data_IF_473603803933
#
_entry.id   IF_473603803933
#
_cell.length_a   1.000
_cell.length_b   1.000
_cell.length_c   1.000
_cell.angle_alpha   90.00
_cell.angle_beta   90.00
_cell.angle_gamma   90.00
#
_symmetry.space_group_name_H-M   'P 1'
#
loop_
_entity.id
_entity.type
_entity.pdbx_description
1 polymer ?
#
# COMPACT_ATOMS: atom_id res chain seq x y z
N UNK A 1 23.95 3.79 35.20
CA UNK A 1 22.58 3.88 35.09
C UNK A 1 21.88 2.61 34.27
N UNK A 2 21.25 1.67 34.99
CA UNK A 2 20.22 1.06 33.66
C UNK A 2 19.40 1.60 32.24
N UNK A 3 19.75 1.32 31.10
CA UNK A 3 19.18 1.98 30.24
C UNK A 3 17.54 1.20 29.98
N UNK A 4 17.23 2.13 29.86
CA UNK A 4 15.24 2.03 29.67
C UNK A 4 15.27 1.52 28.27
N UNK A 5 14.58 0.52 28.04
CA UNK A 5 14.18 0.08 27.06
C UNK A 5 13.17 0.76 26.03
N UNK A 6 12.23 1.06 27.36
CA UNK A 6 11.36 1.45 26.51
C UNK A 6 11.49 3.18 25.99
N UNK A 7 12.43 3.95 26.90
CA UNK A 7 12.63 5.06 26.43
C UNK A 7 13.51 5.15 25.20
N UNK A 8 14.09 4.05 25.09
CA UNK A 8 15.10 3.64 23.74
C UNK A 8 14.49 3.39 22.63
N UNK A 9 13.61 2.41 22.25
CA UNK A 9 12.32 2.20 21.43
C UNK A 9 12.00 3.50 21.04
N UNK A 10 10.76 4.81 21.83
CA UNK A 10 10.36 5.76 21.94
C UNK A 10 11.34 6.80 21.04
N UNK A 11 12.84 6.85 21.39
CA UNK A 11 13.45 7.92 20.69
C UNK A 11 13.45 7.29 19.55
N UNK A 12 13.78 6.17 19.17
CA UNK A 12 14.35 6.05 18.01
C UNK A 12 12.91 5.87 17.19
N UNK A 13 11.72 5.79 17.44
CA UNK A 13 10.56 5.58 16.93
C UNK A 13 10.39 7.24 16.38
N UNK A 14 10.18 8.51 17.61
CA UNK A 14 10.07 9.77 17.07
C UNK A 14 10.91 10.86 15.93
N UNK A 15 12.20 9.94 16.10
CA UNK A 15 12.86 10.14 15.25
C UNK A 15 12.67 9.58 14.00
N UNK A 16 12.37 8.62 13.65
CA UNK A 16 12.56 7.82 12.07
C UNK A 16 10.79 7.57 11.78
N UNK A 17 10.10 7.18 12.03
CA UNK A 17 8.80 6.91 12.01
C UNK A 17 7.46 7.66 11.30
N UNK A 18 7.63 9.17 12.20
CA UNK A 18 7.37 10.39 11.43
C UNK A 18 7.84 11.08 10.02
N UNK A 19 8.62 10.60 10.24
CA UNK A 19 9.61 10.83 8.42
C UNK A 19 9.00 9.31 7.42
N UNK A 20 9.57 8.19 8.25
CA UNK A 20 9.19 7.14 7.03
C UNK A 20 7.41 7.65 6.68
N UNK A 21 6.80 7.73 7.55
CA UNK A 21 4.84 8.20 7.22
C UNK A 21 5.20 9.22 6.10
N UNK A 22 6.24 10.30 6.25
CA UNK A 22 6.01 11.45 5.20
C UNK A 22 6.28 10.68 3.71
N UNK A 23 7.81 9.89 3.79
CA UNK A 23 8.57 9.35 3.21
C UNK A 23 7.03 8.34 1.88
N UNK A 24 6.41 7.70 2.99
CA UNK A 24 5.31 6.79 2.27
C UNK A 24 4.30 7.42 1.95
N UNK A 25 3.76 8.20 2.55
CA UNK A 25 2.14 9.63 1.90
C UNK A 25 3.17 9.87 0.71
N UNK A 26 3.97 10.48 0.31
CA UNK A 26 4.48 10.84 -1.27
C UNK A 26 4.72 8.97 -2.25
N UNK A 27 4.34 8.08 -1.36
CA UNK A 27 4.79 7.19 -2.41
C UNK A 27 3.28 6.72 -2.91
N UNK A 28 2.50 6.69 -2.16
CA UNK A 28 1.31 6.46 -2.14
C UNK A 28 0.20 7.80 -2.78
N UNK A 29 0.63 9.05 -2.84
CA UNK A 29 0.29 10.24 -3.41
C UNK A 29 0.77 10.04 -5.15
N UNK A 30 1.75 9.70 -5.16
CA UNK A 30 2.44 9.43 -6.51
C UNK A 30 2.15 8.46 -7.31
N UNK A 31 1.65 7.47 -6.65
CA UNK A 31 0.71 5.88 -6.95
C UNK A 31 -0.71 6.38 -7.51
N UNK A 32 -1.28 7.27 -6.75
CA UNK A 32 -2.53 7.47 -6.85
C UNK A 32 -2.92 8.17 -7.78
N UNK A 33 -2.13 9.52 -7.81
CA UNK A 33 -2.51 10.44 -8.35
C UNK A 33 -2.78 10.72 -9.71
N UNK A 34 -2.74 10.00 -10.65
CA UNK A 34 -2.86 9.61 -11.98
C UNK A 34 -4.42 9.50 -11.99
N UNK A 35 -4.99 8.87 -11.06
CA UNK A 35 -6.57 8.68 -11.48
C UNK A 35 -7.26 10.06 -11.43
N UNK A 36 -6.22 10.99 -10.71
CA UNK A 36 -6.87 12.30 -10.66
C UNK A 36 -6.67 12.59 -11.82
N UNK A 37 -4.85 12.51 -12.65
CA UNK A 37 -5.10 13.27 -13.34
C UNK A 37 -6.15 12.91 -14.85
N UNK A 38 -6.53 11.43 -14.67
CA UNK A 38 -7.50 10.98 -16.02
C UNK A 38 -8.44 11.70 -16.14
N UNK A 39 -9.03 12.98 -15.21
CA UNK A 39 -10.13 13.70 -15.21
C UNK A 39 -10.31 14.44 -16.47
N UNK A 40 -8.76 14.68 -17.33
CA UNK A 40 -8.72 15.65 -18.10
C UNK A 40 -7.50 15.28 -18.81
N UNK A 41 -6.59 14.82 -18.63
CA UNK A 41 -5.05 13.41 -19.06
C UNK A 41 -5.94 13.05 -20.43
N UNK A 42 -7.22 11.89 -19.89
CA UNK A 42 -7.65 10.92 -20.86
C UNK A 42 -8.16 11.58 -22.55
N UNK A 43 -8.53 12.83 -21.88
CA UNK A 43 -9.28 13.81 -23.14
C UNK A 43 -8.27 14.11 -23.93
N UNK A 44 -7.19 14.95 -23.30
CA UNK A 44 -6.28 15.54 -23.94
C UNK A 44 -5.00 15.05 -24.70
N UNK A 45 -4.82 13.51 -24.35
CA UNK A 45 -4.00 12.73 -25.11
C UNK A 45 -4.45 11.41 -25.73
N UNK A 46 -6.13 11.50 -25.37
CA UNK A 46 -6.85 10.45 -26.53
C UNK A 46 -6.94 9.03 -25.83
N UNK A 47 -6.67 8.90 -24.73
CA UNK A 47 -7.00 7.51 -23.30
C UNK A 47 -8.23 6.88 -23.62
N UNK A 48 -8.36 5.62 -24.46
CA UNK A 48 -9.87 5.03 -23.99
C UNK A 48 -9.65 4.54 -22.40
N UNK A 49 -10.57 4.01 -21.75
CA UNK A 49 -10.31 3.28 -20.64
C UNK A 49 -9.84 2.27 -20.64
N UNK A 50 -9.81 1.55 -21.13
CA UNK A 50 -9.09 0.14 -21.69
C UNK A 50 -7.66 0.76 -21.52
N UNK A 51 -7.10 1.69 -22.14
CA UNK A 51 -5.65 2.39 -22.38
C UNK A 51 -5.34 3.09 -21.32
N UNK A 52 -6.12 3.60 -20.60
CA UNK A 52 -5.79 4.06 -19.20
C UNK A 52 -5.59 3.09 -18.10
N UNK A 53 -6.67 2.19 -18.20
CA UNK A 53 -6.52 1.10 -17.00
C UNK A 53 -5.53 0.34 -17.06
N UNK A 54 -4.97 0.19 -18.59
CA UNK A 54 -3.65 -0.61 -18.89
C UNK A 54 -2.03 0.19 -18.25
N UNK A 55 -2.16 1.63 -18.72
CA UNK A 55 -1.08 2.64 -18.08
C UNK A 55 -0.66 2.60 -16.78
N UNK A 56 -1.79 2.85 -16.23
CA UNK A 56 -1.91 2.87 -15.02
C UNK A 56 -1.58 2.02 -14.04
N UNK A 57 -1.78 0.59 -14.60
CA UNK A 57 -1.50 -1.14 -13.87
C UNK A 57 0.04 -1.48 -14.29
N UNK A 58 0.63 -0.85 -15.83
CA UNK A 58 1.57 -1.67 -15.82
C UNK A 58 2.87 -1.17 -14.98
N UNK A 59 2.42 -0.04 -13.77
CA UNK A 59 3.26 0.11 -12.54
C UNK A 59 3.31 -0.58 -12.06
N UNK A 60 2.54 -1.59 -11.84
CA UNK A 60 2.90 -2.50 -10.76
C UNK A 60 3.27 -3.78 -11.27
N UNK A 61 3.43 -4.66 -13.04
CA UNK A 61 4.25 -5.52 -13.41
C UNK A 61 5.70 -4.68 -13.21
N UNK A 62 6.10 -3.71 -13.68
CA UNK A 62 7.43 -3.18 -13.45
C UNK A 62 8.04 -3.48 -12.00
N UNK A 63 7.34 -2.94 -10.82
CA UNK A 63 7.16 -2.61 -9.29
C UNK A 63 7.83 -4.34 -9.12
N UNK A 64 6.66 -5.45 -9.34
CA UNK A 64 6.66 -6.64 -9.31
C UNK A 64 8.34 -7.65 -9.62
N UNK A 65 8.62 -7.22 -10.74
CA UNK A 65 9.70 -8.00 -11.14
C UNK A 65 11.00 -7.40 -10.98
N UNK A 66 10.99 -6.07 -10.27
CA UNK A 66 12.12 -5.37 -9.79
C UNK A 66 12.15 -5.35 -8.16
N UNK A 67 11.34 -5.51 -7.50
CA UNK A 67 10.87 -5.54 -6.20
C UNK A 67 12.33 -6.78 -5.53
N UNK A 68 12.45 -7.86 -5.53
CA UNK A 68 13.46 -8.38 -5.21
C UNK A 68 14.89 -7.68 -5.79
N UNK A 69 15.07 -8.13 -6.75
CA UNK A 69 16.62 -7.26 -7.26
C UNK A 69 16.87 -6.13 -6.70
N UNK A 70 15.81 -5.01 -6.12
CA UNK A 70 16.00 -4.15 -5.22
C UNK A 70 16.51 -4.09 -4.46
N UNK A 71 15.78 -5.17 -3.75
CA UNK A 71 16.06 -5.40 -2.04
C UNK A 71 17.29 -6.12 -1.88
N UNK A 72 17.84 -7.19 -2.93
CA UNK A 72 18.95 -7.38 -3.07
C UNK A 72 20.40 -5.95 -2.93
N UNK A 73 19.83 -5.22 -3.40
CA UNK A 73 20.79 -4.47 -3.71
C UNK A 73 21.22 -3.43 -2.62
N UNK A 74 19.87 -2.97 -1.87
CA UNK A 74 19.38 -1.99 -0.89
C UNK A 74 20.54 -3.22 0.55
N UNK A 75 20.59 -4.03 0.37
CA UNK A 75 21.43 -5.03 1.61
C UNK A 75 22.60 -4.94 1.20
N UNK A 76 23.46 -4.12 0.08
CA UNK A 76 24.71 -4.29 -0.26
C UNK A 76 24.58 -3.12 -0.09
N UNK A 77 24.04 -2.04 -0.74
CA UNK A 77 24.78 -0.40 -0.90
C UNK A 77 24.31 -0.20 0.24
N UNK A 78 23.31 -0.09 1.77
CA UNK A 78 22.79 0.54 2.48
C UNK A 78 21.32 0.76 2.36
N UNK A 79 20.81 0.76 3.54
CA UNK A 79 19.41 1.07 3.25
C UNK A 79 18.75 2.94 3.06
N UNK A 80 20.00 3.37 3.78
CA UNK A 80 19.69 4.87 3.44
C UNK A 80 19.92 5.48 1.86
N UNK A 81 21.61 4.81 1.08
CA UNK A 81 21.42 5.49 -0.08
C UNK A 81 20.43 4.91 -1.20
N UNK A 82 20.12 3.74 -1.19
CA UNK A 82 19.31 2.61 -1.53
C UNK A 82 17.84 3.76 -1.77
N UNK A 83 17.38 3.73 -0.15
CA UNK A 83 15.98 4.65 -0.52
C UNK A 83 16.02 6.02 -1.02
N UNK A 84 17.11 6.45 -0.98
CA UNK A 84 17.29 7.59 -1.07
C UNK A 84 17.25 7.66 -2.85
N UNK A 85 18.14 6.80 -3.66
CA UNK A 85 18.13 6.74 -4.89
C UNK A 85 16.65 6.35 -5.59
N UNK A 86 16.24 5.61 -4.65
CA UNK A 86 14.62 4.86 -4.79
C UNK A 86 13.54 6.19 -5.02
N UNK A 87 13.54 6.85 -4.22
CA UNK A 87 13.17 8.39 -4.22
C UNK A 87 13.22 9.21 -5.15
N UNK A 88 14.85 9.99 -5.13
CA UNK A 88 15.04 10.80 -5.86
C UNK A 88 14.80 10.45 -7.66
N UNK A 89 14.88 9.01 -8.33
CA UNK A 89 14.26 8.66 -9.90
C UNK A 89 13.12 8.31 -9.69
N UNK A 90 12.33 7.89 -8.52
CA UNK A 90 10.85 7.53 -8.80
C UNK A 90 10.56 9.44 -8.78
N UNK A 91 10.87 10.11 -8.26
CA UNK A 91 10.34 11.71 -7.61
C UNK A 91 10.99 12.38 -9.05
N UNK A 92 11.77 12.30 -9.89
CA UNK A 92 12.25 12.78 -11.13
C UNK A 92 11.17 11.62 -12.31
N UNK A 93 10.69 10.78 -12.34
CA UNK A 93 10.02 9.88 -13.09
C UNK A 93 8.40 10.45 -12.55
N UNK A 94 7.76 10.60 -11.22
CA UNK A 94 6.66 11.48 -10.95
C UNK A 94 6.84 12.78 -11.84
N UNK A 95 7.68 13.76 -12.00
CA UNK A 95 7.90 14.63 -12.70
C UNK A 95 7.35 14.69 -14.52
N UNK A 96 7.94 13.63 -15.07
CA UNK A 96 7.93 13.23 -16.16
C UNK A 96 6.53 12.74 -16.54
N UNK A 97 5.72 12.31 -16.20
CA UNK A 97 4.27 12.29 -16.22
C UNK A 97 4.14 13.49 -16.90
N UNK A 98 4.00 14.93 -16.16
CA UNK A 98 3.86 15.55 -17.32
C UNK A 98 3.76 15.89 -18.90
N UNK A 99 5.16 15.18 -19.21
CA UNK A 99 5.17 15.34 -20.61
C UNK A 99 4.82 13.53 -20.87
N UNK A 100 3.96 13.44 -21.02
CA UNK A 100 3.21 12.40 -21.66
C UNK A 100 2.58 12.91 -22.70
N UNK A 101 2.62 12.27 -24.04
CA UNK A 101 1.91 12.72 -25.24
C UNK A 101 1.24 12.03 -25.71
N UNK A 102 1.21 10.42 -25.66
CA UNK A 102 0.30 9.26 -26.23
C UNK A 102 0.16 7.72 -25.21
N UNK A 103 -0.30 7.17 -25.28
CA UNK A 103 -0.89 6.16 -24.98
C UNK A 103 0.67 5.14 -24.79
N UNK A 104 1.50 5.46 -25.61
CA UNK A 104 2.70 4.21 -25.35
C UNK A 104 3.77 5.09 -24.46
N UNK A 105 3.84 6.41 -24.56
CA UNK A 105 4.72 7.14 -23.68
C UNK A 105 3.97 6.73 -22.02
N UNK A 106 2.54 7.31 -22.22
CA UNK A 106 1.91 6.54 -20.66
C UNK A 106 2.53 5.08 -19.97
N UNK A 107 2.59 4.38 -20.84
CA UNK A 107 2.59 2.80 -20.68
C UNK A 107 4.23 3.26 -20.30
N UNK A 108 5.30 3.25 -21.52
CA UNK A 108 6.91 3.20 -21.03
C UNK A 108 7.12 3.81 -19.54
N UNK A 109 6.48 4.86 -19.50
CA UNK A 109 6.81 6.16 -18.38
C UNK A 109 6.08 5.04 -17.19
N UNK A 110 5.18 4.71 -16.99
CA UNK A 110 4.45 4.00 -15.78
C UNK A 110 4.97 2.66 -15.77
N UNK A 111 5.47 1.86 -16.70
CA UNK A 111 6.55 0.87 -16.49
C UNK A 111 7.63 1.31 -15.67
N UNK A 112 8.91 2.05 -16.64
CA UNK A 112 9.75 2.69 -15.56
C UNK A 112 9.73 3.16 -14.12
N UNK A 113 8.67 3.83 -14.00
CA UNK A 113 8.26 4.48 -12.62
C UNK A 113 7.96 3.23 -11.90
N UNK A 114 7.46 2.37 -11.85
CA UNK A 114 7.34 0.83 -11.23
C UNK A 114 8.59 0.52 -11.14
N UNK A 115 9.49 0.16 -12.20
CA UNK A 115 10.83 -0.47 -11.88
C UNK A 115 10.95 0.72 -10.55
N UNK A 116 11.81 2.05 -10.85
CA UNK A 116 11.77 2.74 -10.10
C UNK A 116 11.94 3.26 -8.76
N UNK A 117 10.14 2.69 -8.37
CA UNK A 117 9.79 2.86 -6.88
C UNK A 117 9.87 1.33 -6.34
N UNK A 118 10.26 0.01 -6.86
CA UNK A 118 10.38 -1.08 -6.85
C UNK A 118 11.36 -0.98 -5.64
N UNK A 119 11.01 -2.16 -4.46
CA UNK A 119 11.42 -2.41 -3.33
C UNK A 119 11.61 -0.78 -2.40
N UNK A 120 10.90 0.03 -2.37
CA UNK A 120 10.59 1.29 -1.55
C UNK A 120 10.09 0.62 0.00
N UNK A 121 8.84 0.27 -0.32
CA UNK A 121 8.44 -0.41 0.42
C UNK A 121 9.04 -1.65 1.33
N UNK A 122 9.03 -2.61 1.08
CA UNK A 122 10.04 -3.75 1.83
C UNK A 122 10.94 -3.37 2.17
N UNK A 123 11.66 -2.42 1.29
CA UNK A 123 12.93 -1.58 2.05
C UNK A 123 12.78 -1.15 2.96
N UNK A 124 11.55 -0.48 3.41
CA UNK A 124 11.61 0.47 4.65
C UNK A 124 11.34 -1.10 5.69
N UNK A 125 10.70 -1.34 5.44
CA UNK A 125 10.36 -2.71 6.04
C UNK A 125 11.52 -3.79 6.88
N UNK A 126 12.42 -4.24 6.11
CA UNK A 126 13.86 -3.97 6.27
C UNK A 126 14.80 -3.24 6.85
N UNK A 127 14.66 -1.91 6.75
CA UNK A 127 15.10 -1.14 7.71
C UNK A 127 14.55 -0.95 8.64
N UNK A 128 13.44 -0.84 9.37
CA UNK A 128 13.00 -1.26 10.50
C UNK A 128 13.24 -2.01 11.33
N UNK A 129 13.47 -3.80 10.62
CA UNK A 129 14.53 -4.65 11.38
C UNK A 129 16.00 -4.69 11.84
N UNK A 130 16.38 -3.48 11.49
CA UNK A 130 17.62 -2.90 11.88
C UNK A 130 17.53 -1.91 12.93
N UNK A 131 16.76 -1.30 13.23
CA UNK A 131 16.28 -0.29 13.96
C UNK A 131 15.05 -1.33 15.44
N UNK A 132 14.28 -1.91 15.26
CA UNK A 132 13.43 -2.18 16.07
C UNK A 132 13.41 -3.63 16.46
N UNK A 133 13.44 -4.12 17.65
CA UNK A 133 13.39 -5.49 18.12
C UNK A 133 11.87 -6.13 17.45
N UNK A 134 11.91 -7.31 17.45
CA UNK A 134 10.38 -8.50 16.92
C UNK A 134 9.09 -8.05 17.49
N UNK A 135 9.45 -7.54 19.06
CA UNK A 135 8.58 -7.50 19.77
C UNK A 135 7.21 -5.92 19.80
N UNK A 136 8.19 -5.39 19.27
CA UNK A 136 7.53 -4.36 18.76
C UNK A 136 7.40 -3.69 17.48
N UNK A 137 8.22 -4.55 16.49
CA UNK A 137 8.30 -4.42 14.96
C UNK A 137 6.93 -4.38 14.41
N UNK A 138 5.62 -5.40 14.95
CA UNK A 138 4.93 -5.65 14.10
C UNK A 138 3.91 -3.75 14.64
N UNK A 139 3.69 -3.37 15.52
CA UNK A 139 3.20 -1.95 16.37
C UNK A 139 3.55 -0.82 15.53
N UNK A 140 5.20 -1.22 15.10
CA UNK A 140 5.67 0.19 14.31
C UNK A 140 5.71 0.12 13.16
N UNK A 141 5.58 -1.08 12.19
CA UNK A 141 5.19 -1.35 10.93
C UNK A 141 3.28 -0.80 10.64
N UNK A 142 2.39 -1.09 11.71
CA UNK A 142 1.07 -0.43 11.74
C UNK A 142 1.01 0.70 11.42
N UNK A 143 1.82 1.36 12.56
CA UNK A 143 2.15 2.99 12.52
C UNK A 143 2.55 3.46 11.38
N UNK A 144 3.46 2.63 10.43
CA UNK A 144 4.16 3.55 9.66
C UNK A 144 2.96 3.45 7.87
N UNK A 145 2.18 2.24 7.94
CA UNK A 145 1.11 1.98 7.45
C UNK A 145 0.10 3.13 7.08
N UNK A 146 -0.56 3.50 8.38
CA UNK A 146 -1.21 4.79 8.53
C UNK A 146 -1.31 5.60 7.01
N UNK A 147 0.56 5.90 6.44
CA UNK A 147 0.64 6.60 5.76
C UNK A 147 -0.26 6.49 4.68
N UNK A 148 -0.83 5.51 4.24
CA UNK A 148 -1.69 4.89 2.71
C UNK A 148 -2.90 5.43 2.76
N UNK A 149 -4.18 5.55 3.86
CA UNK A 149 -4.98 6.18 4.21
C UNK A 149 -5.17 7.23 4.17
N UNK A 150 -3.89 8.26 5.06
CA UNK A 150 -3.91 9.57 5.18
C UNK A 150 -3.30 10.10 3.79
N UNK A 151 -3.07 9.52 3.02
CA UNK A 151 -2.45 9.94 1.60
C UNK A 151 -3.66 9.95 0.35
N UNK A 152 -4.79 9.27 0.63
CA UNK A 152 -5.74 9.13 -0.07
C UNK A 152 -6.59 10.63 0.81
N UNK A 153 -6.80 10.64 2.35
CA UNK A 153 -7.58 11.81 2.81
C UNK A 153 -6.86 13.32 2.45
N UNK A 154 -5.67 13.74 1.75
CA UNK A 154 -4.75 14.74 2.03
C UNK A 154 -4.94 14.66 0.40
N UNK A 155 -4.23 13.95 -0.25
CA UNK A 155 -3.74 14.07 -1.88
C UNK A 155 -5.29 14.38 -2.98
N UNK A 156 -6.70 13.33 -2.07
CA UNK A 156 -7.43 13.53 -3.30
C UNK A 156 -7.69 15.14 -3.63
N UNK A 157 -8.13 15.93 -2.21
CA UNK A 157 -8.29 17.59 -2.15
C UNK A 157 -7.31 18.03 -2.76
N UNK A 158 -6.07 17.68 -2.49
CA UNK A 158 -4.40 18.46 -3.36
C UNK A 158 -4.84 18.70 -4.55
N UNK A 159 -5.06 17.22 -5.18
CA UNK A 159 -4.65 16.92 -6.63
C UNK A 159 -5.80 17.68 -7.29
N UNK A 160 -7.09 17.43 -6.75
CA UNK A 160 -8.00 18.38 -7.01
C UNK A 160 -8.29 19.89 -7.21
N UNK A 161 -7.61 20.19 -6.10
CA UNK A 161 -7.36 21.45 -5.62
C UNK A 161 -6.14 21.82 -6.85
N UNK A 162 -5.11 21.65 -6.90
CA UNK A 162 -4.27 21.77 -8.24
C UNK A 162 -4.70 21.83 -9.34
N UNK A 163 -5.39 20.53 -9.73
CA UNK A 163 -6.34 20.44 -11.44
C UNK A 163 -7.45 21.67 -11.52
N UNK A 164 -7.87 22.29 -10.69
CA UNK A 164 -8.85 23.29 -10.38
C UNK A 164 -8.18 24.88 -10.30
N UNK A 165 -7.29 24.86 -9.49
CA UNK A 165 -6.77 26.82 -9.06
C UNK A 165 -5.74 26.75 -10.61
N UNK A 166 -5.04 25.70 -11.27
CA UNK A 166 -3.78 25.95 -12.06
C UNK A 166 -4.68 26.29 -13.17
N UNK A 167 -5.53 25.46 -13.64
CA UNK A 167 -6.02 25.41 -15.01
C UNK A 167 -5.63 24.37 -16.12
N UNK A 168 -6.53 24.76 -17.26
CA UNK A 168 -5.54 24.86 -18.37
C UNK A 168 -4.88 26.10 -18.80
N UNK A 169 -3.51 26.26 -19.28
CA UNK A 169 -3.10 27.56 -20.14
C UNK A 169 -1.97 28.14 -19.14
N UNK A 170 -2.04 27.88 -17.80
CA UNK A 170 -0.71 28.56 -16.81
C UNK A 170 0.31 28.09 -17.03
N UNK A 171 1.15 29.16 -17.75
CA UNK A 171 2.24 29.20 -18.52
C UNK A 171 2.02 27.98 -19.75
N UNK A 172 1.16 27.90 -20.36
CA UNK A 172 0.91 26.91 -21.55
C UNK A 172 0.90 25.25 -21.06
N UNK A 173 1.01 25.71 -19.88
CA UNK A 173 1.01 24.15 -19.35
C UNK A 173 -0.41 23.32 -18.62
N UNK A 174 -1.07 22.19 -19.01
CA UNK A 174 -2.44 21.69 -18.83
C UNK A 174 -2.14 21.58 -17.21
N UNK A 175 -3.17 21.74 -16.53
CA UNK A 175 -3.64 21.62 -15.09
C UNK A 175 -2.94 20.10 -14.61
N UNK A 176 -3.28 18.98 -15.37
CA UNK A 176 -2.43 17.47 -15.18
C UNK A 176 -1.47 17.65 -15.40
N UNK A 177 -0.56 17.97 -15.73
CA UNK A 177 0.70 17.89 -16.19
C UNK A 177 1.19 18.88 -14.48
N UNK A 178 0.75 20.05 -14.45
CA UNK A 178 1.33 20.73 -13.01
C UNK A 178 0.96 19.97 -11.99
N UNK A 179 0.09 19.02 -11.84
CA UNK A 179 -0.60 18.48 -11.09
C UNK A 179 0.84 17.47 -10.55
N UNK A 180 1.63 16.47 -11.59
CA UNK A 180 2.77 15.89 -11.52
C UNK A 180 4.07 16.71 -11.19
N UNK A 181 4.18 17.70 -11.31
CA UNK A 181 5.23 18.54 -11.61
C UNK A 181 5.23 19.16 -9.80
N UNK A 182 4.05 19.64 -9.16
CA UNK A 182 3.67 19.54 -7.54
C UNK A 182 3.89 18.81 -7.07
N UNK A 183 3.25 17.73 -6.84
CA UNK A 183 3.42 16.37 -6.16
C UNK A 183 4.19 15.56 -6.43
N UNK A 184 5.40 15.56 -7.89
CA UNK A 184 6.75 15.05 -7.92
C UNK A 184 7.79 15.68 -7.13
N UNK A 185 7.71 16.89 -6.78
CA UNK A 185 8.87 17.74 -6.54
C UNK A 185 9.48 17.55 -4.91
N UNK A 186 7.90 17.19 -4.01
CA UNK A 186 8.54 17.06 -2.82
C UNK A 186 9.03 16.15 -2.75
N UNK A 187 8.77 14.68 -3.14
CA UNK A 187 9.33 13.26 -3.33
C UNK A 187 10.94 13.45 -4.12
N UNK A 188 11.05 14.10 -5.05
CA UNK A 188 13.02 14.49 -5.42
C UNK A 188 13.32 15.27 -4.13
N UNK A 189 12.80 16.24 -3.77
CA UNK A 189 13.35 17.05 -2.81
C UNK A 189 13.79 15.55 -1.14
N UNK A 190 12.56 15.08 -1.22
CA UNK A 190 13.19 13.85 0.42
C UNK A 190 13.61 13.44 0.26
N UNK A 191 13.93 12.73 -1.00
CA UNK A 191 15.15 11.60 -1.71
C UNK A 191 16.72 12.28 -0.98
N UNK A 192 16.81 13.38 -1.19
CA UNK A 192 18.23 14.27 -0.84
C UNK A 192 18.29 13.97 0.81
N UNK A 193 16.98 14.87 1.06
CA UNK A 193 16.41 14.56 2.88
C UNK A 193 16.72 13.22 3.43
N UNK A 194 16.55 12.50 2.72
CA UNK A 194 16.81 10.90 2.82
C UNK A 194 18.54 10.70 3.75
N UNK A 195 18.86 11.07 2.19
CA UNK A 195 20.82 11.13 2.49
C UNK A 195 20.99 11.77 3.93
N UNK A 196 20.62 12.72 4.30
CA UNK A 196 21.27 13.34 5.41
C UNK A 196 20.88 12.82 6.81
N UNK A 197 19.38 12.08 6.58
CA UNK A 197 18.55 12.11 8.01
C UNK A 197 18.56 10.40 8.29
N UNK A 198 18.12 9.72 7.36
CA UNK A 198 18.53 8.14 7.77
C UNK A 198 20.17 7.94 8.40
N UNK A 199 19.88 6.88 9.06
CA UNK A 199 21.27 6.58 9.61
C UNK A 199 20.86 4.46 8.99
N UNK A 200 22.14 4.22 8.17
CA UNK A 200 21.93 2.96 8.00
C UNK A 200 21.78 1.99 9.35
N UNK A 201 22.86 1.82 10.35
CA UNK A 201 22.47 1.12 11.50
C UNK A 201 22.30 1.79 12.94
N UNK A 202 22.09 0.84 13.73
CA UNK A 202 22.48 2.05 15.44
C UNK A 202 23.87 1.97 15.59
N UNK A 203 24.89 1.14 15.30
CA UNK A 203 26.27 1.55 15.76
C UNK A 203 27.00 2.80 15.33
N UNK A 204 26.03 3.42 14.02
CA UNK A 204 26.66 4.79 13.53
C UNK A 204 25.53 5.83 13.81
N UNK A 205 24.71 5.67 14.94
CA UNK A 205 23.30 6.73 15.19
C UNK A 205 24.32 7.27 16.51
N UNK A 206 24.79 8.58 15.88
CA UNK A 206 25.68 9.64 16.87
C UNK A 206 24.43 10.27 17.45
N UNK A 207 22.90 9.99 17.29
CA UNK A 207 21.81 11.30 17.97
C UNK A 207 22.07 10.06 19.71
N UNK A 208 22.47 8.93 19.70
CA UNK A 208 22.00 8.07 20.81
C UNK A 208 23.50 7.86 21.48
N UNK A 209 22.89 7.90 23.28
CA UNK A 209 24.08 8.01 23.81
C UNK A 209 24.94 6.54 23.81
N UNK A 210 26.43 6.49 24.35
CA UNK A 210 27.09 5.12 24.11
C UNK A 210 26.36 3.48 24.92
N UNK A 211 25.39 4.15 25.87
CA UNK A 211 24.51 2.79 26.28
C UNK A 211 23.08 2.51 26.14
N UNK A 212 22.75 3.67 25.10
CA UNK A 212 21.50 3.25 24.35
C UNK A 212 21.79 2.44 22.97
N UNK A 213 23.33 2.85 22.70
CA UNK A 213 23.34 2.38 21.33
C UNK A 213 23.94 1.00 21.96
N UNK A 214 24.84 0.55 22.91
CA UNK A 214 25.30 -0.55 22.90
C UNK A 214 24.22 -1.23 23.10
N UNK A 215 23.02 -0.74 24.10
CA UNK A 215 22.34 -1.71 24.33
C UNK A 215 21.36 -2.37 22.92
N UNK A 216 20.81 -1.43 21.87
CA UNK A 216 20.14 -1.89 20.98
C UNK A 216 21.02 -2.76 20.29
N UNK A 217 22.36 -2.01 19.74
CA UNK A 217 22.83 -2.72 19.15
C UNK A 217 23.32 -4.52 19.10
N UNK A 218 23.37 -4.72 21.12
CA UNK A 218 23.31 -6.13 21.54
C UNK A 218 21.75 -6.46 21.23
N UNK A 219 21.10 -6.19 21.51
CA UNK A 219 19.40 -6.87 21.63
C UNK A 219 19.24 -7.31 20.00
N UNK A 220 19.79 -6.30 19.27
CA UNK A 220 18.93 -6.85 17.63
C UNK A 220 20.47 -7.79 17.42
N UNK A 221 21.49 -8.05 17.85
CA UNK A 221 22.74 -9.27 17.79
C UNK A 221 21.97 -10.72 18.05
N UNK A 222 21.54 -10.27 19.13
CA UNK A 222 20.86 -11.51 19.82
C UNK A 222 19.25 -12.18 19.36
N UNK A 223 19.15 -10.81 18.85
CA UNK A 223 17.92 -11.50 17.72
C UNK A 223 17.92 -12.15 16.25
N UNK A 224 19.21 -11.80 15.58
CA UNK A 224 19.68 -12.57 14.78
C UNK A 224 20.27 -13.94 14.60
N UNK A 225 21.05 -13.37 15.80
CA UNK A 225 21.75 -15.39 16.19
C UNK A 225 20.55 -16.62 16.08
N UNK A 226 19.60 -16.16 17.09
CA UNK A 226 18.84 -17.12 17.01
C UNK A 226 17.51 -17.19 15.46
N UNK A 227 17.76 -16.12 14.93
CA UNK A 227 17.07 -16.63 13.63
C UNK A 227 17.95 -17.78 12.56
N UNK A 228 18.98 -17.25 12.34
CA UNK A 228 20.07 -18.25 11.68
C UNK A 228 20.30 -19.72 11.93
N UNK A 229 19.63 -19.96 12.63
CA UNK A 229 18.84 -21.28 13.17
C UNK A 229 17.98 -21.89 12.44
N UNK A 230 17.09 -21.51 11.94
CA UNK A 230 16.22 -21.75 11.14
C UNK A 230 16.03 -21.97 9.79
N UNK A 231 15.60 -23.39 9.16
CA UNK A 231 15.89 -23.74 8.00
C UNK A 231 14.92 -23.06 6.78
N UNK A 232 15.31 -22.41 5.80
CA UNK A 232 14.93 -21.60 5.02
C UNK A 232 13.69 -22.87 3.75
N UNK A 233 12.88 -22.04 3.65
CA UNK A 233 11.35 -22.89 2.95
C UNK A 233 12.31 -22.45 1.40
N UNK A 234 12.11 -23.45 0.60
CA UNK A 234 12.50 -22.86 -0.82
C UNK A 234 11.64 -22.28 -1.47
N UNK A 235 11.69 -21.34 -2.67
CA UNK A 235 10.88 -20.80 -3.51
C UNK A 235 10.00 -21.74 -3.93
N UNK A 236 10.41 -23.03 -4.58
CA UNK A 236 9.36 -24.20 -5.41
C UNK A 236 8.63 -24.45 -4.70
N UNK A 237 9.00 -24.96 -3.12
CA UNK A 237 8.09 -25.50 -2.34
C UNK A 237 7.33 -24.52 -1.55
N UNK A 238 7.63 -23.19 -1.35
CA UNK A 238 6.39 -22.11 -1.25
C UNK A 238 5.17 -21.86 -2.70
N UNK A 239 5.73 -21.80 -3.75
CA UNK A 239 5.08 -22.29 -5.28
C UNK A 239 4.12 -23.41 -5.01
N UNK A 240 4.37 -24.01 -4.65
CA UNK A 240 3.41 -25.65 -4.44
C UNK A 240 2.81 -25.94 -3.53
N UNK A 241 2.40 -24.98 -2.30
CA UNK A 241 2.24 -25.05 -1.07
C UNK A 241 0.66 -24.63 -1.28
N UNK A 242 -0.51 -25.60 -1.05
CA UNK A 242 -1.67 -25.55 -1.41
C UNK A 242 -2.14 -23.81 -0.82
N UNK A 243 -2.07 -24.16 0.79
CA UNK A 243 -2.48 -22.61 1.89
C UNK A 243 -1.91 -21.56 0.91
N UNK A 244 -0.68 -21.44 0.64
CA UNK A 244 0.03 -20.34 0.42
C UNK A 244 -0.27 -19.70 -0.79
N UNK A 245 -0.72 -20.05 -2.14
CA UNK A 245 -1.72 -20.14 -2.97
C UNK A 245 -2.90 -19.69 -2.84
N UNK A 246 -3.69 -20.39 -1.78
CA UNK A 246 -4.79 -19.89 -1.39
C UNK A 246 -5.03 -18.24 -0.58
N UNK A 247 -3.88 -18.55 0.26
CA UNK A 247 -3.73 -17.42 0.64
C UNK A 247 -3.24 -15.68 -0.06
N UNK A 248 -2.28 -16.46 -1.04
CA UNK A 248 -1.92 -15.47 -2.61
C UNK A 248 -3.33 -14.90 -3.43
N UNK A 249 -4.33 -15.36 -3.31
CA UNK A 249 -5.54 -15.31 -4.09
C UNK A 249 -6.30 -14.49 -3.27
N UNK A 250 -6.08 -14.69 -1.74
CA UNK A 250 -7.11 -13.94 -1.05
C UNK A 250 -6.97 -12.75 -1.08
N UNK A 251 -5.17 -12.37 -0.98
CA UNK A 251 -4.49 -11.27 -0.84
C UNK A 251 -4.76 -10.19 -2.13
N UNK A 252 -4.42 -10.92 -3.50
CA UNK A 252 -5.04 -10.77 -4.37
C UNK A 252 -6.57 -9.74 -4.71
N UNK A 253 -7.27 -10.52 -3.82
CA UNK A 253 -8.58 -10.24 -4.43
C UNK A 253 -8.65 -9.05 -3.49
N UNK A 254 -7.95 -8.73 -2.26
CA UNK A 254 -8.00 -6.95 -1.30
C UNK A 254 -7.28 -6.22 -2.24
N UNK A 255 -6.18 -7.02 -2.58
CA UNK A 255 -5.38 -5.66 -3.73
C UNK A 255 -6.23 -5.56 -4.62
N UNK A 256 -6.80 -6.12 -5.84
CA UNK A 256 -7.68 -5.89 -6.83
C UNK A 256 -8.89 -4.82 -6.43
N UNK A 257 -9.37 -4.95 -5.39
CA UNK A 257 -10.42 -3.99 -5.07
C UNK A 257 -9.54 -2.32 -4.44
N UNK A 258 -8.42 -2.75 -3.76
CA UNK A 258 -7.84 -1.22 -3.25
C UNK A 258 -7.30 -0.46 -4.38
N UNK A 259 -6.31 -0.87 -5.57
CA UNK A 259 -5.74 0.07 -6.13
C UNK A 259 -7.09 0.12 -7.33
N UNK A 260 -8.10 -0.88 -7.88
CA UNK A 260 -9.07 -0.51 -8.48
C UNK A 260 -9.52 0.69 -8.56
N UNK A 261 -10.52 0.71 -7.01
CA UNK A 261 -11.06 1.27 -6.27
C UNK A 261 -10.01 2.83 -6.18
N UNK A 262 -9.00 3.49 -5.66
CA UNK A 262 -7.91 4.01 -5.68
C UNK A 262 -7.96 5.07 -7.24
N UNK A 263 -8.17 4.45 -8.01
CA UNK A 263 -7.57 4.91 -9.42
C UNK A 263 -8.44 5.32 -9.86
N UNK A 264 -9.71 4.53 -10.04
CA UNK A 264 -11.10 4.64 -10.77
C UNK A 264 -12.37 5.83 -10.15
N UNK A 265 -12.20 5.68 -8.44
CA UNK A 265 -13.36 6.51 -7.94
C UNK A 265 -13.16 8.22 -8.20
N UNK A 266 -11.81 8.61 -8.32
CA UNK A 266 -12.18 10.05 -9.23
C UNK A 266 -13.37 10.19 -10.37
N UNK A 267 -12.77 9.46 -11.19
CA UNK A 267 -13.70 9.30 -12.74
C UNK A 267 -15.38 8.92 -12.20
N UNK A 268 -15.03 7.43 -10.97
CA UNK A 268 -16.79 7.55 -10.99
C UNK A 268 -17.50 8.84 -10.47
N UNK A 269 -16.81 9.61 -9.06
CA UNK A 269 -17.51 10.53 -8.55
C UNK A 269 -17.72 11.76 -9.80
N UNK A 270 -16.99 11.87 -10.55
CA UNK A 270 -16.85 12.73 -11.56
C UNK A 270 -18.50 12.81 -13.00
N UNK A 271 -18.11 11.49 -12.38
CA UNK A 271 -19.76 10.95 -13.29
C UNK A 271 -21.01 11.29 -12.61
N UNK A 272 -20.66 11.58 -11.63
CA UNK A 272 -22.05 11.27 -11.09
C UNK A 272 -22.49 13.42 -10.61
N UNK A 273 -21.42 13.72 -11.68
CA UNK A 273 -22.04 15.33 -11.87
C UNK A 273 -20.96 16.31 -11.29
N UNK A 274 -20.19 15.77 -10.09
CA UNK A 274 -19.19 16.37 -9.22
C UNK A 274 -18.25 17.48 -10.02
N UNK A 275 -17.65 18.61 -9.82
CA UNK A 275 -17.04 19.60 -10.13
C UNK A 275 -15.54 18.66 -10.10
N UNK A 276 -14.57 18.89 -10.70
CA UNK A 276 -13.12 18.33 -9.92
C UNK A 276 -12.85 18.56 -8.65
N UNK A 277 -13.35 19.85 -8.08
CA UNK A 277 -12.76 20.18 -6.54
C UNK A 277 -13.82 19.28 -5.79
N UNK A 278 -15.12 19.02 -6.07
CA UNK A 278 -15.88 18.30 -5.34
C UNK A 278 -15.44 16.54 -5.62
N UNK A 279 -14.94 16.31 -6.38
CA UNK A 279 -14.20 15.78 -6.63
C UNK A 279 -13.41 14.91 -5.27
N UNK A 280 -12.31 15.62 -5.77
CA UNK A 280 -11.20 15.71 -4.78
C UNK A 280 -11.95 15.54 -2.73
N UNK A 281 -12.87 16.75 -2.72
CA UNK A 281 -13.03 15.94 -1.31
C UNK A 281 -14.04 15.15 -1.20
N UNK A 282 -14.91 14.74 -1.92
CA UNK A 282 -15.85 13.15 -2.14
C UNK A 282 -14.65 12.19 -2.11
N UNK A 283 -14.36 11.90 -2.79
CA UNK A 283 -12.63 10.96 -2.60
C UNK A 283 -11.96 11.00 -1.71
N UNK A 284 -11.99 11.89 -0.98
CA UNK A 284 -11.33 11.87 0.47
C UNK A 284 -12.11 11.11 1.77
N UNK A 285 -13.10 10.83 1.40
CA UNK A 285 -14.51 10.41 2.38
C UNK A 285 -14.47 9.10 2.62
N UNK A 286 -14.16 7.75 1.66
CA UNK A 286 -13.61 6.59 1.35
C UNK A 286 -12.38 6.49 2.32
N UNK A 287 -11.29 7.06 2.21
CA UNK A 287 -10.16 7.03 2.83
C UNK A 287 -9.99 7.51 4.14
N UNK A 288 -11.33 8.54 4.59
CA UNK A 288 -11.32 9.18 5.70
C UNK A 288 -11.37 7.51 6.95
N UNK A 289 -12.86 6.93 6.33
CA UNK A 289 -13.94 6.34 6.33
C UNK A 289 -12.81 4.80 7.12
N UNK A 290 -11.96 4.83 5.91
CA UNK A 290 -11.23 3.32 5.81
C UNK A 290 -9.86 3.58 6.86
N UNK A 291 -9.75 4.72 7.18
CA UNK A 291 -8.57 5.47 8.06
C UNK A 291 -9.25 4.50 9.67
N UNK A 292 -10.40 5.17 10.08
CA UNK A 292 -11.10 4.62 10.80
C UNK A 292 -11.07 3.06 10.88
N UNK A 293 -12.03 2.45 10.12
CA UNK A 293 -12.11 1.02 10.01
C UNK A 293 -11.25 0.34 10.03
N UNK A 294 -9.84 0.93 9.27
CA UNK A 294 -8.79 0.09 9.47
C UNK A 294 -8.18 0.07 11.45
N UNK A 295 -8.36 1.59 11.82
CA UNK A 295 -7.77 1.20 13.27
C UNK A 295 -8.86 0.41 14.12
N UNK A 296 -10.14 1.31 14.21
CA UNK A 296 -11.16 0.49 15.08
C UNK A 296 -11.17 -1.13 14.77
N UNK A 297 -11.37 -1.32 13.27
CA UNK A 297 -11.41 -3.07 12.80
C UNK A 297 -10.12 -3.87 13.76
N UNK A 298 -8.62 -3.50 13.49
CA UNK A 298 -7.65 -3.97 13.91
C UNK A 298 -7.37 -4.52 15.29
N UNK A 299 -7.79 -3.10 16.29
CA UNK A 299 -7.92 -3.09 17.67
C UNK A 299 -9.06 -3.99 17.88
N UNK A 300 -10.18 -4.38 17.53
CA UNK A 300 -10.82 -5.23 18.30
C UNK A 300 -10.60 -6.77 17.60
N UNK A 301 -9.65 -6.92 16.56
CA UNK A 301 -9.23 -8.28 16.37
C UNK A 301 -7.98 -8.65 17.22
N UNK A 302 -7.10 -7.59 17.28
CA UNK A 302 -6.26 -7.52 19.03
C UNK A 302 -6.96 -7.96 19.97
N UNK A 303 -7.51 -7.16 20.84
CA UNK A 303 -8.19 -7.63 21.70
C UNK A 303 -9.41 -8.51 21.57
N UNK A 304 -10.16 -8.99 20.78
CA UNK A 304 -10.16 -10.44 21.17
C UNK A 304 -9.52 -11.94 20.25
N UNK A 305 -8.82 -11.64 19.78
CA UNK A 305 -7.68 -12.67 19.30
C UNK A 305 -8.31 -13.14 18.17
N UNK A 306 -9.28 -12.63 17.74
CA UNK A 306 -10.07 -13.40 16.52
C UNK A 306 -9.61 -12.75 15.23
N UNK A 307 -9.31 -13.27 14.48
CA UNK A 307 -8.09 -13.32 13.06
C UNK A 307 -9.44 -13.11 12.26
N UNK A 308 -9.72 -14.37 11.67
CA UNK A 308 -10.88 -15.43 10.63
C UNK A 308 -11.94 -14.36 10.12
N UNK A 309 -12.93 -14.37 10.99
CA UNK A 309 -14.40 -13.23 10.76
C UNK A 309 -13.77 -11.82 10.87
N UNK A 310 -12.41 -10.90 11.00
CA UNK A 310 -12.02 -10.16 11.08
C UNK A 310 -11.48 -9.98 10.10
N UNK A 311 -11.65 -10.14 8.99
CA UNK A 311 -10.99 -10.94 7.52
C UNK A 311 -12.39 -11.08 7.14
N UNK A 312 -13.00 -12.18 7.02
CA UNK A 312 -14.14 -12.53 6.20
C UNK A 312 -15.46 -11.43 6.20
N UNK A 313 -15.61 -10.94 7.03
CA UNK A 313 -16.89 -9.89 7.27
C UNK A 313 -16.74 -8.88 6.12
N UNK A 314 -15.23 -8.02 6.52
CA UNK A 314 -14.73 -7.22 5.49
C UNK A 314 -14.93 -7.30 4.02
N UNK A 315 -13.81 -8.43 3.63
CA UNK A 315 -14.36 -9.05 2.51
C UNK A 315 -15.61 -9.34 1.90
N UNK A 316 -16.42 -9.89 2.64
CA UNK A 316 -17.38 -10.42 1.71
C UNK A 316 -18.48 -8.75 1.95
N UNK A 317 -18.53 -8.30 3.14
CA UNK A 317 -19.89 -6.59 3.13
C UNK A 317 -18.83 -6.01 1.84
N UNK A 318 -17.23 -5.60 1.82
CA UNK A 318 -17.17 -5.00 0.90
C UNK A 318 -17.20 -5.42 -0.64
N UNK A 319 -17.29 -6.53 -0.85
CA UNK A 319 -18.41 -6.86 -2.13
C UNK A 319 -19.42 -7.11 -2.23
N UNK A 320 -20.40 -7.23 -1.39
CA UNK A 320 -21.89 -6.31 -1.27
C UNK A 320 -21.68 -5.34 -1.53
N UNK A 321 -21.07 -4.64 -1.00
CA UNK A 321 -21.23 -2.95 -1.18
C UNK A 321 -20.59 -2.57 -2.82
N UNK A 322 -19.47 -2.93 -3.10
CA UNK A 322 -19.72 -2.95 -4.76
C UNK A 322 -20.61 -3.23 -5.48
N UNK A 323 -20.95 -4.56 -5.29
CA UNK A 323 -22.01 -4.58 -5.97
C UNK A 323 -23.53 -4.01 -6.12
N UNK A 324 -23.75 -3.52 -4.93
CA UNK A 324 -24.62 -2.61 -4.30
C UNK A 324 -24.37 -1.40 -4.99
N UNK A 325 -23.17 -0.43 -4.82
CA UNK A 325 -23.31 0.23 -5.71
C UNK A 325 -23.25 0.39 -7.08
N UNK A 326 -22.84 -0.49 -8.17
CA UNK A 326 -23.50 -0.78 -9.38
C UNK A 326 -24.71 -1.16 -9.26
N UNK A 327 -25.75 -1.67 -8.72
CA UNK A 327 -26.95 -1.84 -9.00
C UNK A 327 -27.91 -0.98 -8.53
N UNK A 328 -27.70 0.38 -8.10
CA UNK A 328 -28.69 1.45 -7.76
C UNK A 328 -28.30 2.56 -8.45
N UNK A 329 -29.42 3.26 -8.91
CA UNK A 329 -29.37 4.12 -10.00
C UNK A 329 -29.24 5.67 -8.97
N UNK A 330 -29.12 5.72 -7.91
CA UNK A 330 -28.62 7.05 -7.18
C UNK A 330 -27.13 7.34 -6.87
N UNK A 331 -26.80 8.56 -7.64
CA UNK A 331 -25.43 8.72 -7.34
C UNK A 331 -25.14 8.61 -5.63
N UNK A 332 -25.94 9.42 -5.15
CA UNK A 332 -25.33 8.84 -3.75
C UNK A 332 -25.40 8.03 -3.22
N UNK A 333 -26.84 7.00 -2.95
CA UNK A 333 -26.69 5.65 -2.62
C UNK A 333 -25.43 5.08 -2.74
N UNK A 334 -25.11 5.09 -4.78
CA UNK A 334 -23.87 4.30 -5.19
C UNK A 334 -22.41 5.20 -4.45
N UNK A 335 -22.66 6.06 -3.78
CA UNK A 335 -21.34 6.86 -3.45
C UNK A 335 -21.49 6.05 -1.97
N UNK A 336 -22.69 6.23 -1.57
CA UNK A 336 -22.28 5.61 0.00
C UNK A 336 -22.06 4.24 0.30
N UNK A 337 -22.62 3.18 -1.03
CA UNK A 337 -21.80 1.93 -0.82
C UNK A 337 -20.29 1.90 -1.40
N UNK A 338 -19.80 2.78 -2.50
CA UNK A 338 -18.51 2.79 -2.75
C UNK A 338 -17.38 3.73 -1.58
N UNK A 339 -18.26 4.17 -0.25
CA UNK A 339 -17.73 4.31 0.92
C UNK A 339 -17.84 3.19 1.80
N UNK A 340 -18.73 2.83 2.15
CA UNK A 340 -18.55 1.18 2.58
C UNK A 340 -17.49 0.27 1.90
N UNK A 341 -17.23 -0.04 1.15
CA UNK A 341 -16.46 -0.85 0.73
C UNK A 341 -14.87 -0.71 0.33
N UNK A 342 -14.58 0.96 0.47
CA UNK A 342 -13.63 1.56 0.87
C UNK A 342 -13.19 0.98 2.39
N UNK A 343 -13.97 1.08 3.22
CA UNK A 343 -13.97 0.98 4.91
C UNK A 343 -14.08 -0.15 4.78
N UNK A 344 -14.35 -1.25 4.24
CA UNK A 344 -14.18 -2.46 4.42
C UNK A 344 -13.21 -3.34 3.70
N UNK A 345 -12.46 -2.45 2.69
CA UNK A 345 -10.78 -2.92 2.17
C UNK A 345 -9.64 -2.05 2.76
N UNK A 346 -9.90 -1.06 3.57
CA UNK A 346 -9.02 -0.90 4.41
C UNK A 346 -8.91 -1.69 5.63
N UNK A 347 -9.92 -2.27 5.87
CA UNK A 347 -10.06 -3.01 7.36
C UNK A 347 -9.51 -4.59 7.19
N UNK A 348 -9.69 -5.44 5.69
CA UNK A 348 -9.36 -6.22 5.41
C UNK A 348 -7.65 -6.39 5.60
N UNK A 349 -6.89 -5.20 4.46
CA UNK A 349 -5.62 -5.57 4.89
C UNK A 349 -4.82 -5.49 5.86
N UNK A 350 -4.70 -4.95 6.96
CA UNK A 350 -3.71 -5.32 8.30
C UNK A 350 -4.44 -6.66 8.86
N UNK A 351 -5.84 -6.70 8.58
CA UNK A 351 -6.58 -8.20 9.50
C UNK A 351 -5.92 -9.20 8.65
N UNK A 352 -5.56 -9.26 7.41
CA UNK A 352 -4.89 -10.57 6.50
C UNK A 352 -3.78 -11.15 6.97
N UNK A 353 -2.94 -9.99 7.01
CA UNK A 353 -1.13 -10.35 7.75
C UNK A 353 -0.79 -11.42 8.76
N UNK A 354 -1.96 -11.39 9.87
CA UNK A 354 -1.42 -12.28 10.53
C UNK A 354 -1.55 -14.09 10.57
N UNK A 355 -2.70 -13.77 9.16
CA UNK A 355 -3.41 -15.68 9.16
C UNK A 355 -1.79 -15.94 8.29
N UNK A 356 -1.42 -15.58 7.35
CA UNK A 356 -0.10 -15.91 6.77
C UNK A 356 0.77 -16.30 7.50
N UNK A 357 1.35 -15.78 8.93
CA UNK A 357 1.87 -16.01 10.13
C UNK A 357 1.43 -16.99 11.14
N UNK A 358 0.08 -17.11 10.96
CA UNK A 358 -0.44 -18.15 11.86
C UNK A 358 -0.70 -19.78 11.22
N UNK A 359 -0.96 -19.87 9.90
CA UNK A 359 -0.95 -20.82 8.61
C UNK A 359 0.67 -21.41 8.98
N UNK A 360 1.69 -20.40 8.80
CA UNK A 360 3.31 -20.79 8.07
C UNK A 360 3.95 -20.67 8.99
N UNK A 361 4.57 -21.82 9.73
CA UNK A 361 5.54 -21.47 10.40
C UNK A 361 7.04 -21.89 10.17
N UNK A 362 7.83 -20.91 11.10
CA UNK A 362 9.31 -21.39 10.58
C UNK A 362 9.69 -20.37 9.41
N UNK A 363 10.92 -21.53 8.77
CA UNK A 363 11.38 -21.02 7.17
C UNK A 363 10.12 -21.02 6.16
N UNK A 364 9.09 -21.39 6.33
CA UNK A 364 7.90 -21.47 5.29
C UNK A 364 7.53 -19.92 5.33
N UNK A 365 7.34 -19.23 6.59
CA UNK A 365 6.44 -18.05 6.67
C UNK A 365 7.37 -17.21 5.77
N UNK A 366 8.95 -16.91 6.18
CA UNK A 366 9.39 -15.51 5.21
C UNK A 366 8.94 -15.99 3.61
N UNK A 367 9.32 -17.06 3.07
CA UNK A 367 9.34 -17.38 1.83
C UNK A 367 7.80 -17.52 1.18
N UNK A 368 6.58 -17.77 2.06
CA UNK A 368 5.36 -17.86 1.43
C UNK A 368 4.82 -16.33 1.80
N UNK A 369 5.21 -15.66 2.73
CA UNK A 369 5.04 -14.40 2.95
C UNK A 369 5.06 -13.31 1.63
N UNK A 370 6.39 -13.72 1.35
CA UNK A 370 7.32 -12.51 -0.26
C UNK A 370 6.15 -13.08 -1.11
N UNK A 371 5.80 -14.37 -1.46
CA UNK A 371 5.44 -14.53 -2.45
C UNK A 371 4.12 -14.06 -2.43
N UNK A 372 3.35 -14.34 -1.14
CA UNK A 372 1.55 -14.13 -1.22
C UNK A 372 1.88 -12.43 -1.49
N UNK A 373 2.64 -11.40 -1.05
CA UNK A 373 2.86 -10.14 -1.31
C UNK A 373 3.00 -10.16 -2.96
N UNK A 374 4.26 -10.27 -3.76
CA UNK A 374 4.41 -10.49 -4.46
C UNK A 374 3.24 -10.66 -5.71
N UNK A 375 2.33 -12.05 -5.16
CA UNK A 375 1.48 -12.69 -6.48
C UNK A 375 0.50 -11.43 -6.13
N UNK A 376 -0.20 -11.38 -4.95
CA UNK A 376 -1.58 -10.36 -4.36
C UNK A 376 -1.34 -8.94 -4.93
N UNK A 377 0.06 -8.46 -5.08
CA UNK A 377 0.35 -7.13 -5.74
C UNK A 377 0.21 -7.11 -7.60
N UNK A 378 -0.33 -8.25 -7.81
CA UNK A 378 -0.59 -8.44 -9.32
C UNK A 378 -2.13 -7.92 -9.49
N UNK A 379 -3.14 -8.21 -8.46
CA UNK A 379 -4.22 -7.65 -8.25
C UNK A 379 -4.58 -6.06 -8.80
N UNK A 380 -3.39 -5.61 -8.31
CA UNK A 380 -3.16 -3.65 -8.65
C UNK A 380 -2.93 -3.76 -10.60
N UNK A 381 -2.30 -4.56 -11.14
CA UNK A 381 -1.83 -5.10 -12.38
C UNK A 381 -3.59 -5.29 -13.29
N UNK A 382 -4.04 -6.41 -12.71
CA UNK A 382 -5.20 -7.13 -13.37
C UNK A 382 -6.37 -5.79 -13.33
N UNK A 383 -6.75 -5.87 -11.76
CA UNK A 383 -7.91 -5.06 -11.57
C UNK A 383 -8.28 -3.68 -12.46
N UNK A 384 -7.41 -2.62 -12.46
CA UNK A 384 -7.88 -1.59 -13.10
C UNK A 384 -8.07 -1.63 -14.80
N UNK A 385 -7.03 -2.99 -14.92
CA UNK A 385 -7.42 -3.26 -16.92
C UNK A 385 -8.81 -3.51 -16.96
N UNK A 386 -9.14 -4.44 -16.20
CA UNK A 386 -10.80 -4.82 -16.18
C UNK A 386 -11.40 -4.18 -16.00
N UNK A 387 -11.60 -3.34 -15.12
CA UNK A 387 -12.72 -1.85 -15.04
C UNK A 387 -12.79 -1.16 -16.00
N UNK A 388 -11.46 -1.10 -16.38
CA UNK A 388 -11.65 -0.07 -17.88
C UNK A 388 -12.25 -0.94 -18.73
N UNK A 389 -11.41 -1.88 -19.51
CA UNK A 389 -12.01 -2.82 -20.31
C UNK A 389 -13.55 -3.05 -20.10
N UNK A 390 -14.44 -3.71 -19.12
CA UNK A 390 -15.77 -3.70 -19.05
C UNK A 390 -16.44 -1.99 -19.03
N UNK A 391 -15.60 -0.74 -18.85
CA UNK A 391 -16.24 0.74 -18.93
C UNK A 391 -16.39 0.24 -20.30
N UNK A 392 -15.48 0.34 -21.52
CA UNK A 392 -15.43 0.43 -22.85
C UNK A 392 -16.14 -0.68 -23.58
N UNK A 393 -16.25 -1.62 -23.08
CA UNK A 393 -17.44 -2.49 -23.68
C UNK A 393 -18.93 -2.48 -23.23
N UNK A 394 -19.44 -1.61 -22.00
CA UNK A 394 -20.81 -1.67 -21.40
C UNK A 394 -20.94 -0.45 -21.43
N UNK A 395 -20.31 0.94 -21.42
CA UNK A 395 -20.30 2.25 -21.65
C UNK A 395 -20.17 2.99 -20.07
N UNK A 396 -20.28 1.87 -19.06
CA UNK A 396 -20.81 2.02 -17.52
C UNK A 396 -19.13 1.45 -16.81
N UNK A 397 -19.35 1.80 -15.77
CA UNK A 397 -18.21 1.39 -14.42
C UNK A 397 -18.80 0.00 -13.73
N UNK A 398 -20.21 -0.34 -13.62
CA UNK A 398 -21.12 -1.40 -12.90
C UNK A 398 -20.80 -2.94 -13.09
N UNK A 399 -20.44 -3.22 -14.73
CA UNK A 399 -19.16 -4.81 -14.54
C UNK A 399 -18.06 -4.53 -14.42
N UNK A 400 -17.35 -3.68 -14.18
CA UNK A 400 -16.20 -3.36 -12.96
C UNK A 400 -16.27 -3.63 -11.91
N UNK A 401 -17.29 -2.89 -11.50
CA UNK A 401 -17.26 -3.10 -9.74
C UNK A 401 -18.13 -4.27 -9.29
N UNK A 402 -18.98 -4.87 -10.51
CA UNK A 402 -19.38 -6.45 -10.21
C UNK A 402 -18.05 -7.41 -10.23
N UNK A 403 -17.25 -7.19 -10.90
CA UNK A 403 -15.83 -8.18 -11.21
C UNK A 403 -15.12 -8.17 -9.89
N UNK A 404 -14.67 -7.17 -9.47
CA UNK A 404 -14.62 -6.52 -7.96
C UNK A 404 -14.96 -7.05 -6.60
N UNK A 405 -16.30 -7.26 -6.78
CA UNK A 405 -16.97 -7.47 -6.04
C UNK A 405 -16.76 -9.62 -5.61
N UNK A 406 -16.83 -10.10 -6.68
CA UNK A 406 -16.42 -11.29 -6.72
C UNK A 406 -15.48 -11.37 -6.43
N UNK A 407 -14.25 -10.78 -6.84
CA UNK A 407 -13.13 -11.41 -6.08
C UNK A 407 -12.53 -11.11 -4.50
N UNK A 408 -13.78 -10.02 -3.96
CA UNK A 408 -13.24 -9.55 -2.47
C UNK A 408 -14.27 -10.70 -1.94
N UNK A 409 -15.72 -11.27 -2.58
CA UNK A 409 -16.82 -12.11 -1.64
C UNK A 409 -15.80 -13.50 -1.45
N UNK A 410 -14.80 -13.92 -3.22
CA UNK A 410 -14.25 -15.06 -2.55
C UNK A 410 -13.19 -14.85 -2.07
N UNK A 411 -12.05 -13.84 -2.01
CA UNK A 411 -11.30 -13.82 -0.56
C UNK A 411 -11.97 -14.27 0.61
N UNK A 412 -13.09 -13.71 0.78
CA UNK A 412 -13.85 -14.18 2.24
C UNK A 412 -14.22 -15.68 2.09
N UNK A 413 -14.78 -15.83 1.35
CA UNK A 413 -15.17 -17.85 1.19
C UNK A 413 -14.19 -18.57 1.05
N UNK A 414 -12.68 -18.37 0.46
CA UNK A 414 -11.59 -18.94 0.44
C UNK A 414 -10.91 -18.84 2.27
N UNK A 415 -11.08 -18.03 2.46
CA UNK A 415 -10.72 -17.91 4.37
C UNK A 415 -11.48 -18.67 4.96
N UNK A 416 -12.87 -18.74 4.54
CA UNK A 416 -13.65 -19.50 5.62
C UNK A 416 -13.54 -20.87 5.27
N UNK A 417 -12.43 -21.34 4.03
CA UNK A 417 -12.63 -22.91 3.81
C UNK A 417 -11.19 -23.27 4.26
N UNK A 418 -10.36 -22.17 4.29
CA UNK A 418 -8.69 -22.92 5.03
C UNK A 418 -8.66 -22.93 6.66
N UNK A 419 -9.82 -22.68 6.99
CA UNK A 419 -9.36 -23.76 8.58
C UNK A 419 -8.96 -22.42 9.85
N UNK A 420 -9.51 -22.91 11.17
CA UNK A 420 -9.25 -21.94 12.22
C UNK A 420 -8.40 -23.00 12.56
N UNK A 421 -7.11 -22.75 13.27
CA UNK A 421 -6.51 -23.21 14.13
C UNK A 421 -6.40 -22.24 15.31
N UNK A 422 -7.19 -22.76 16.17
CA UNK A 422 -7.28 -21.51 17.43
C UNK A 422 -6.15 -21.82 18.66
N UNK A 423 -5.22 -22.78 18.66
CA UNK A 423 -4.02 -23.21 19.62
C UNK A 423 -2.89 -22.07 18.73
N UNK A 424 -3.31 -21.24 17.74
CA UNK A 424 -1.67 -20.68 17.32
C UNK A 424 -2.27 -18.95 17.45
N UNK A 425 -3.75 -18.69 17.84
CA UNK A 425 -3.75 -17.38 17.96
C UNK A 425 -3.75 -17.16 19.61
N UNK A 426 -4.00 -17.99 20.53
CA UNK A 426 -3.42 -18.43 21.44
C UNK A 426 -2.17 -17.85 22.21
N UNK A 427 -1.36 -18.58 21.64
CA UNK A 427 0.02 -17.99 21.73
C UNK A 427 1.07 -17.00 21.21
N UNK A 428 0.00 -16.11 21.05
CA UNK A 428 0.87 -14.51 20.92
C UNK A 428 -0.14 -13.46 22.23
N UNK A 429 -0.79 -14.07 22.74
CA UNK A 429 -1.47 -13.35 23.87
C UNK A 429 0.08 -13.71 24.95
N UNK A 430 0.63 -12.49 25.02
CA UNK A 430 1.61 -12.44 27.01
C UNK A 430 0.63 -13.15 27.70
N UNK A 431 1.45 -14.23 28.72
CA UNK A 431 0.85 -14.29 29.98
C UNK A 431 1.09 -13.47 30.55
N UNK A 432 0.32 -12.74 30.85
CA UNK A 432 -0.03 -11.78 32.05
C UNK A 432 0.30 -12.82 33.01
N UNK A 433 1.66 -13.06 34.08
CA UNK A 433 1.14 -14.07 35.22
C UNK A 433 0.47 -12.94 36.07
N UNK A 434 -0.62 -13.88 36.49
CA UNK A 434 -1.44 -12.92 37.73
C UNK A 434 -0.91 -13.31 38.82
N UNK A 435 -0.90 -12.11 39.65
CA UNK A 435 0.00 -11.82 40.82
C UNK A 435 -0.03 -12.86 41.95
#
# INVERSE_FOLDING_TARGET
MSVNPDQVIAKVSRRFIPFLIWCYFLSYLDRVNIGFAALTMNKDIGLSSTAFGFGASIFFLGYFLFEVPSNLILEKTGARIWIARIMITWGILSICHAFIWNDTSFYALRFIFGVAEAGFFPGIILYLTYWFPAEVRARIIGMFMVAVPISSLIGAPLSSWILSVVGDGFWGVKGWQWMFIVEGLPTFITGFIVLAYLTDSPKDATWLNAEERSWLVQRLAAERSNKEAIHHFTLKEALTHPRVLALALVYFGIVIGLYSLGLWLPQIVKNFGATIMETGFLTAIPGLVGALAMILWTRHSDVTGERKWHMVIPSVLGGIALAASASVASPTASFIFLTLAGGCIYAALPSFWPLPTAILSGAAAAGGIALINALGNLGGFVGPIFVGWMKDLTGTFGGGLYGLAGFMILSGLIVLILGHDTRLERSATPVHEAP
#
